data_IF_347569902305
#
_entry.id   IF_347569902305
#
_cell.length_a   1.000
_cell.length_b   1.000
_cell.length_c   1.000
_cell.angle_alpha   90.00
_cell.angle_beta   90.00
_cell.angle_gamma   90.00
#
_symmetry.space_group_name_H-M   'P 1'
#
loop_
_entity.id
_entity.type
_entity.pdbx_description
1 polymer ?
#
# COMPACT_ATOMS: atom_id res chain seq x y z
N UNK A 1 5.85 -22.74 0.30
CA UNK A 1 6.32 -21.28 1.16
C UNK A 1 5.37 -20.43 0.32
N UNK A 2 5.36 -19.12 0.98
CA UNK A 2 4.27 -18.24 0.58
C UNK A 2 5.79 -17.18 -0.31
N UNK A 3 5.63 -17.10 -1.66
CA UNK A 3 7.10 -15.84 -1.88
C UNK A 3 6.62 -14.72 -1.11
N UNK A 4 7.64 -13.87 -0.53
CA UNK A 4 7.79 -12.28 -0.15
C UNK A 4 8.45 -11.78 -1.29
N UNK A 5 8.55 -11.88 -2.49
CA UNK A 5 8.42 -11.08 -3.35
C UNK A 5 7.12 -11.05 -4.50
N UNK A 6 6.57 -9.79 -4.62
CA UNK A 6 5.64 -9.38 -5.29
C UNK A 6 6.06 -8.06 -6.27
N UNK A 7 4.84 -8.28 -7.51
CA UNK A 7 5.30 -7.56 -8.98
C UNK A 7 3.94 -6.81 -8.93
N UNK A 8 3.90 -5.87 -9.52
CA UNK A 8 2.49 -5.03 -9.39
C UNK A 8 2.50 -4.52 -11.34
N UNK A 9 1.83 -4.87 -11.88
CA UNK A 9 2.44 -4.95 -13.58
C UNK A 9 1.26 -3.75 -13.87
N UNK A 10 1.19 -3.05 -14.78
CA UNK A 10 -0.22 -2.70 -15.59
C UNK A 10 -0.40 -3.46 -17.09
N UNK A 11 -1.48 -3.99 -17.24
CA UNK A 11 -0.99 -5.05 -18.35
C UNK A 11 -2.69 -4.49 -19.28
N UNK A 12 -2.55 -4.67 -20.27
CA UNK A 12 -3.83 -4.49 -21.22
C UNK A 12 -5.31 -5.00 -21.16
N UNK A 13 -4.69 -6.57 -19.87
CA UNK A 13 -5.88 -7.20 -19.41
C UNK A 13 -4.61 -8.14 -17.90
N UNK A 14 -5.98 -7.89 -17.25
CA UNK A 14 -5.65 -8.41 -15.97
C UNK A 14 -6.69 -9.08 -14.99
N UNK A 15 -6.84 -10.01 -13.60
CA UNK A 15 -7.97 -9.45 -12.56
C UNK A 15 -8.30 -8.69 -12.42
N UNK A 16 -7.64 -7.32 -12.29
CA UNK A 16 -8.37 -5.82 -11.50
C UNK A 16 -8.16 -4.71 -13.08
N UNK A 17 -9.29 -4.29 -13.15
CA UNK A 17 -9.80 -3.00 -13.84
C UNK A 17 -9.76 -2.45 -13.04
N UNK A 18 -8.42 -0.90 -13.71
CA UNK A 18 -8.64 0.41 -13.03
C UNK A 18 -9.96 0.96 -13.43
N UNK A 19 -10.68 1.32 -12.18
CA UNK A 19 -11.70 2.38 -12.21
C UNK A 19 -11.27 3.96 -12.23
N UNK A 20 -9.76 4.42 -11.84
CA UNK A 20 -9.54 5.56 -11.17
C UNK A 20 -8.17 5.34 -10.96
N UNK A 21 -7.29 6.55 -11.49
CA UNK A 21 -5.57 6.48 -11.42
C UNK A 21 -5.39 7.75 -11.10
N UNK A 22 -5.05 8.38 -9.96
CA UNK A 22 -5.06 10.29 -9.21
C UNK A 22 -3.22 10.24 -8.93
N UNK A 23 -2.75 10.66 -9.72
CA UNK A 23 -1.58 11.40 -9.01
C UNK A 23 -1.60 12.41 -8.38
N UNK A 24 -1.66 11.68 -6.74
CA UNK A 24 -1.80 12.73 -5.39
C UNK A 24 0.07 13.72 -5.60
N UNK A 25 1.11 12.96 -5.47
CA UNK A 25 1.86 14.02 -5.56
C UNK A 25 2.97 13.50 -6.51
N UNK A 26 3.93 14.45 -6.66
CA UNK A 26 4.97 13.63 -7.67
C UNK A 26 4.79 13.58 -8.89
N UNK A 27 5.70 12.70 -9.61
CA UNK A 27 5.67 12.24 -11.06
C UNK A 27 4.62 11.16 -11.13
N UNK A 28 4.13 11.05 -12.21
CA UNK A 28 2.41 10.44 -12.64
C UNK A 28 3.09 8.96 -13.00
N UNK A 29 2.19 7.85 -12.99
CA UNK A 29 2.72 6.36 -13.79
C UNK A 29 1.72 6.82 -14.95
N UNK A 30 1.83 5.95 -16.06
CA UNK A 30 1.61 5.97 -17.25
C UNK A 30 0.22 5.40 -16.25
N UNK A 31 -0.63 5.81 -17.52
CA UNK A 31 -2.76 5.12 -17.31
C UNK A 31 -2.42 3.91 -17.76
N UNK A 32 -3.44 3.00 -16.48
CA UNK A 32 -3.10 1.48 -16.46
C UNK A 32 -4.48 1.46 -16.90
N UNK A 33 -5.29 0.41 -17.77
CA UNK A 33 -6.38 -0.67 -18.23
C UNK A 33 -6.36 -1.49 -17.15
N UNK A 34 -5.40 -2.18 -16.11
CA UNK A 34 -5.84 -3.31 -16.03
C UNK A 34 -4.48 -3.68 -14.79
N UNK A 35 -4.51 -4.45 -13.56
CA UNK A 35 -3.70 -4.24 -12.92
C UNK A 35 -3.30 -6.03 -12.67
N UNK A 36 -2.08 -6.82 -12.68
CA UNK A 36 -2.15 -7.79 -12.27
C UNK A 36 -0.74 -7.65 -11.25
N UNK A 37 -1.37 -8.67 -10.09
CA UNK A 37 -0.68 -8.91 -9.22
C UNK A 37 0.36 -10.28 -9.03
N UNK A 38 1.75 -10.73 -9.24
CA UNK A 38 2.14 -11.41 -9.17
C UNK A 38 2.59 -11.99 -8.28
N UNK A 39 2.71 -12.82 -7.60
CA UNK A 39 3.83 -13.92 -6.40
C UNK A 39 4.53 -14.38 -6.96
N UNK A 40 6.08 -13.88 -6.48
CA UNK A 40 7.35 -14.60 -6.98
C UNK A 40 8.63 -13.77 -7.47
N UNK A 41 9.94 -14.70 -7.57
CA UNK A 41 10.69 -13.76 -8.30
C UNK A 41 10.68 -13.72 -9.96
N UNK A 42 9.87 -14.32 -10.40
CA UNK A 42 9.81 -14.28 -11.97
C UNK A 42 9.92 -13.16 -12.26
N UNK A 43 10.59 -12.94 -13.50
CA UNK A 43 10.50 -11.90 -14.69
C UNK A 43 9.23 -11.42 -14.35
N UNK A 44 8.48 -9.89 -14.65
CA UNK A 44 7.58 -9.66 -15.25
C UNK A 44 7.47 -9.93 -16.68
N UNK A 45 5.90 -10.62 -16.72
CA UNK A 45 5.53 -10.50 -18.10
C UNK A 45 5.75 -8.81 -18.95
N UNK A 46 5.68 -8.88 -20.02
CA UNK A 46 5.65 -7.61 -20.49
C UNK A 46 4.48 -6.53 -20.26
N UNK A 47 4.60 -5.46 -19.54
CA UNK A 47 3.86 -4.79 -19.34
C UNK A 47 4.58 -3.21 -19.60
N UNK A 48 3.43 -1.69 -19.10
CA UNK A 48 3.69 -0.97 -19.99
C UNK A 48 4.69 0.16 -18.84
N UNK A 49 4.37 -0.72 -17.47
CA UNK A 49 4.85 -0.37 -16.57
C UNK A 49 5.01 -1.32 -15.53
N UNK A 50 5.49 -1.64 -14.22
CA UNK A 50 5.60 -2.75 -13.60
C UNK A 50 6.65 -1.86 -12.13
N UNK A 51 5.87 -2.63 -10.84
CA UNK A 51 6.40 -1.96 -9.85
C UNK A 51 6.77 -3.53 -8.65
N UNK A 52 7.92 -3.57 -8.50
CA UNK A 52 8.27 -4.84 -7.63
C UNK A 52 8.32 -4.37 -5.91
N UNK A 53 8.64 -5.50 -5.02
CA UNK A 53 8.20 -5.28 -3.72
C UNK A 53 8.03 -6.50 -2.78
N UNK A 54 8.75 -6.42 -1.78
CA UNK A 54 8.75 -7.32 -1.22
C UNK A 54 8.00 -7.43 0.54
N UNK A 55 7.18 -8.14 0.65
CA UNK A 55 6.32 -8.65 2.34
C UNK A 55 8.15 -8.73 3.22
N UNK A 56 8.02 -8.07 4.12
CA UNK A 56 9.10 -8.02 5.44
C UNK A 56 8.72 -8.01 6.38
N UNK A 57 9.59 -7.84 7.27
CA UNK A 57 9.46 -7.84 9.07
C UNK A 57 8.67 -6.20 9.26
N UNK A 58 7.76 -6.21 10.53
CA UNK A 58 7.65 -5.51 11.09
C UNK A 58 8.44 -4.57 11.85
N UNK A 59 8.09 -3.02 10.96
CA UNK A 59 9.52 -2.11 11.55
C UNK A 59 9.17 -1.00 12.58
N UNK A 60 8.00 -1.46 12.96
CA UNK A 60 7.34 0.49 13.60
C UNK A 60 6.94 -0.80 14.61
N UNK A 61 6.09 -1.70 14.53
CA UNK A 61 4.62 -2.28 15.62
C UNK A 61 5.48 -2.83 16.94
N UNK A 62 4.79 -2.46 17.85
CA UNK A 62 5.04 -2.93 19.10
C UNK A 62 3.93 -4.32 19.76
N UNK A 63 4.72 -4.39 20.63
CA UNK A 63 4.01 -5.97 21.55
C UNK A 63 2.24 -6.19 21.09
N UNK A 64 1.98 -5.13 21.80
CA UNK A 64 0.15 -4.80 22.64
C UNK A 64 -0.21 -4.68 20.77
N UNK A 65 0.02 -3.66 19.85
CA UNK A 65 -0.49 -3.29 19.02
C UNK A 65 -0.40 -4.37 17.51
N UNK A 66 0.52 -5.07 17.62
CA UNK A 66 0.43 -6.65 17.00
C UNK A 66 -0.28 -7.63 17.29
N UNK A 67 -1.06 -7.41 18.80
CA UNK A 67 -1.72 -8.66 19.18
C UNK A 67 -2.96 -7.77 19.17
N UNK A 68 -3.14 -6.61 19.14
CA UNK A 68 -4.85 -5.65 18.63
C UNK A 68 -4.99 -5.72 17.34
N UNK A 69 -4.02 -5.78 16.32
CA UNK A 69 -3.79 -5.71 14.87
C UNK A 69 -4.63 -7.95 14.53
N UNK A 70 -3.83 -8.70 15.10
CA UNK A 70 -3.88 -9.58 14.77
C UNK A 70 -5.20 -10.49 15.09
N UNK A 71 -6.04 -9.76 16.59
CA UNK A 71 -7.21 -9.91 16.60
C UNK A 71 -7.87 -9.61 15.92
N UNK A 72 -7.97 -8.48 14.64
CA UNK A 72 -9.13 -7.79 14.32
C UNK A 72 -8.71 -8.08 12.44
N UNK A 73 -7.84 -8.01 12.26
CA UNK A 73 -6.91 -8.16 10.32
C UNK A 73 -7.78 -9.59 9.96
N UNK A 74 -7.88 -9.77 9.01
CA UNK A 74 -8.23 -11.01 7.94
C UNK A 74 -7.48 -10.56 6.73
N UNK A 75 -6.87 -12.00 6.11
CA UNK A 75 -6.47 -11.96 4.70
C UNK A 75 -6.81 -11.11 3.33
N UNK A 76 -6.24 -11.02 2.76
CA UNK A 76 -6.78 -10.82 1.38
C UNK A 76 -7.45 -11.43 0.82
N UNK A 77 -7.78 -11.68 0.02
CA UNK A 77 -8.87 -12.28 -0.51
C UNK A 77 -10.42 -12.91 0.03
N UNK A 78 -10.67 -12.36 0.66
CA UNK A 78 -12.02 -12.25 1.53
C UNK A 78 -13.26 -12.27 0.66
N UNK A 79 -14.09 -13.26 0.41
CA UNK A 79 -15.63 -13.18 -0.29
C UNK A 79 -15.83 -11.80 0.16
N UNK A 80 -16.58 -11.13 -1.07
CA UNK A 80 -17.01 -9.94 -1.33
C UNK A 80 -16.29 -8.86 -1.81
N UNK A 81 -14.64 -9.00 -1.47
CA UNK A 81 -13.63 -8.05 -1.18
C UNK A 81 -13.44 -8.04 -3.09
N UNK A 82 -14.56 -7.37 -4.24
CA UNK A 82 -13.88 -6.91 -5.06
C UNK A 82 -13.05 -5.55 -5.42
N UNK A 83 -13.31 -4.85 -4.54
CA UNK A 83 -12.70 -3.53 -4.78
C UNK A 83 -11.09 -3.45 -3.74
N UNK A 84 -10.50 -3.20 -4.47
CA UNK A 84 -9.11 -2.39 -4.01
C UNK A 84 -8.71 -1.25 -4.47
N UNK A 85 -7.50 -1.07 -4.09
CA UNK A 85 -6.62 0.02 -3.96
C UNK A 85 -5.22 -0.09 -3.80
N UNK A 86 -4.46 0.30 -5.26
CA UNK A 86 -3.23 0.22 -5.23
C UNK A 86 -2.63 1.63 -4.94
N UNK A 87 -1.61 1.53 -3.42
CA UNK A 87 -0.90 3.17 -3.12
C UNK A 87 0.00 3.07 -3.39
N UNK A 88 0.82 3.20 -4.19
CA UNK A 88 2.78 3.46 -3.87
C UNK A 88 3.01 4.74 -3.67
N UNK A 89 3.66 4.40 -2.86
CA UNK A 89 4.47 5.72 -2.04
C UNK A 89 5.58 6.10 -1.79
N UNK A 90 6.65 6.93 -1.58
CA UNK A 90 7.81 7.73 -1.39
C UNK A 90 7.84 8.48 -0.93
N UNK A 91 8.66 8.12 0.47
CA UNK A 91 9.33 9.16 1.71
C UNK A 91 10.33 9.96 1.20
N UNK A 92 10.57 11.23 1.80
CA UNK A 92 11.11 12.22 0.86
C UNK A 92 13.25 11.97 2.07
N UNK A 93 13.86 12.72 2.03
CA UNK A 93 15.11 12.12 2.25
C UNK A 93 15.43 12.82 3.64
N UNK A 94 14.25 13.83 4.27
CA UNK A 94 14.06 14.25 5.35
C UNK A 94 14.01 13.27 6.43
N UNK A 95 13.15 12.19 6.22
CA UNK A 95 12.25 11.24 6.95
C UNK A 95 13.51 9.79 6.98
N UNK A 96 14.00 9.78 5.62
CA UNK A 96 15.19 8.80 5.60
C UNK A 96 16.38 9.06 6.64
N UNK A 97 16.62 10.66 6.84
CA UNK A 97 17.39 10.88 7.91
C UNK A 97 16.92 10.72 9.35
N UNK A 98 15.56 10.53 9.82
CA UNK A 98 15.57 10.51 10.62
C UNK A 98 15.79 9.04 11.37
N UNK A 99 16.46 8.95 12.80
CA UNK A 99 16.67 7.65 13.36
C UNK A 99 15.51 6.89 13.78
N UNK A 100 15.07 5.54 14.26
CA UNK A 100 14.12 4.72 14.54
C UNK A 100 13.18 4.82 15.34
N UNK A 101 13.54 5.63 16.27
CA UNK A 101 12.90 6.38 17.40
C UNK A 101 11.84 7.57 16.53
N UNK A 102 12.59 8.60 16.42
CA UNK A 102 12.01 9.76 15.66
C UNK A 102 11.26 9.12 14.66
N UNK A 103 11.13 8.67 13.72
CA UNK A 103 10.42 7.58 12.65
C UNK A 103 9.24 7.03 13.18
N UNK A 104 9.76 6.48 14.76
CA UNK A 104 8.33 5.86 15.09
C UNK A 104 7.27 6.55 16.23
N UNK A 105 8.15 8.15 16.64
CA UNK A 105 7.45 8.94 16.91
C UNK A 105 6.32 9.37 15.88
N UNK A 106 6.87 9.98 14.86
CA UNK A 106 6.19 10.67 13.92
C UNK A 106 5.12 9.83 13.44
N UNK A 107 5.32 8.64 13.22
CA UNK A 107 4.63 7.34 12.81
C UNK A 107 3.03 6.79 13.70
N UNK A 108 3.53 6.77 14.73
CA UNK A 108 2.22 6.98 15.46
C UNK A 108 2.22 7.80 16.83
N UNK A 109 3.06 8.20 17.80
CA UNK A 109 2.75 8.77 18.52
C UNK A 109 2.26 10.62 18.11
N UNK A 110 2.15 11.00 17.05
CA UNK A 110 2.10 12.02 16.31
C UNK A 110 0.80 11.71 15.32
N UNK A 111 1.46 10.33 14.78
CA UNK A 111 0.16 10.13 13.25
C UNK A 111 -0.80 8.99 13.73
N UNK A 112 -0.89 8.60 14.61
CA UNK A 112 -1.48 6.88 14.92
C UNK A 112 -1.96 6.62 14.06
N UNK A 113 -0.91 6.17 13.29
CA UNK A 113 -0.87 5.61 11.65
C UNK A 113 -2.08 4.23 12.43
N UNK A 114 -1.30 2.96 13.13
CA UNK A 114 -1.75 2.09 13.85
C UNK A 114 -2.84 1.83 14.04
N UNK A 115 -3.02 3.14 15.15
CA UNK A 115 -4.55 3.34 15.81
C UNK A 115 -5.49 3.69 14.44
N UNK A 116 -5.08 4.61 14.01
CA UNK A 116 -6.31 4.76 12.93
C UNK A 116 -6.78 4.11 11.91
N UNK A 117 -5.75 3.32 11.48
CA UNK A 117 -5.67 1.84 10.67
C UNK A 117 -6.86 0.79 11.20
N UNK A 118 -6.86 0.42 12.27
CA UNK A 118 -7.13 -0.67 13.35
C UNK A 118 -9.03 -0.10 13.59
N UNK A 119 -9.30 1.25 13.51
CA UNK A 119 -10.54 1.56 12.79
C UNK A 119 -11.02 1.24 11.96
N UNK A 120 -11.18 0.88 10.55
CA UNK A 120 -11.07 0.33 9.52
C UNK A 120 -11.11 -1.31 9.48
N UNK A 121 -10.14 -2.10 10.14
CA UNK A 121 -10.35 -3.48 10.37
C UNK A 121 -11.58 -4.33 11.12
N UNK A 122 -12.38 -5.27 10.54
CA UNK A 122 -11.42 -6.36 9.47
C UNK A 122 -12.20 -5.80 8.07
N UNK A 123 -13.25 -4.55 7.67
CA UNK A 123 -13.50 -4.50 6.66
C UNK A 123 -12.65 -4.02 5.01
N UNK A 124 -11.05 -3.25 5.61
CA UNK A 124 -10.62 -3.03 4.85
C UNK A 124 -8.99 -3.96 5.10
N UNK A 125 -8.95 -5.05 3.89
CA UNK A 125 -7.89 -5.56 4.21
C UNK A 125 -6.21 -4.90 3.42
N UNK A 126 -5.49 -5.52 4.26
CA UNK A 126 -3.82 -4.67 3.82
C UNK A 126 -2.91 -5.93 3.13
N UNK A 127 -2.24 -5.48 2.47
CA UNK A 127 -0.75 -5.71 2.86
C UNK A 127 0.36 -4.71 2.42
N UNK A 128 1.40 -4.41 2.90
CA UNK A 128 2.21 -3.85 2.89
C UNK A 128 3.56 -4.59 2.55
N UNK A 129 4.21 -3.94 1.09
CA UNK A 129 5.24 -4.16 0.43
C UNK A 129 6.59 -3.25 0.37
N UNK A 130 7.53 -3.39 0.58
CA UNK A 130 8.99 -2.42 0.65
C UNK A 130 9.53 -2.63 -0.84
N UNK A 131 10.08 -1.36 -1.39
CA UNK A 131 10.85 -1.53 -2.69
C UNK A 131 11.81 -0.65 -2.51
N UNK A 132 12.14 0.07 -1.69
CA UNK A 132 13.38 1.10 -1.17
C UNK A 132 14.55 0.39 -1.51
N UNK A 133 14.56 -0.78 -0.80
CA UNK A 133 15.89 -1.37 -0.87
C UNK A 133 15.89 -2.71 -1.63
N UNK A 134 15.05 -2.83 -2.86
CA UNK A 134 15.08 -3.98 -3.74
C UNK A 134 16.13 -3.82 -4.98
N UNK A 135 16.16 -2.30 -5.18
CA UNK A 135 17.03 -2.33 -6.40
C UNK A 135 17.22 -0.45 -6.65
N UNK A 136 18.40 0.00 -7.40
CA UNK A 136 18.48 1.37 -7.72
C UNK A 136 17.26 1.95 -8.56
N UNK A 137 16.28 1.46 -8.26
CA UNK A 137 15.24 1.31 -10.09
C UNK A 137 13.79 1.61 -9.68
N UNK A 138 13.72 1.26 -8.25
CA UNK A 138 12.13 1.39 -7.65
C UNK A 138 11.71 2.92 -7.58
N UNK A 139 10.99 3.04 -8.08
CA UNK A 139 10.44 4.71 -7.63
C UNK A 139 9.80 5.25 -6.96
N UNK A 140 9.23 4.00 -5.86
CA UNK A 140 8.73 4.34 -4.87
C UNK A 140 9.43 3.70 -3.79
N UNK A 141 9.08 3.68 -2.46
CA UNK A 141 9.68 3.22 -1.28
C UNK A 141 8.73 2.16 -0.45
N UNK A 142 7.60 2.42 -0.95
CA UNK A 142 6.52 1.39 -0.05
C UNK A 142 5.18 1.09 -1.44
N UNK A 143 4.80 -0.32 -1.55
CA UNK A 143 3.39 -0.23 -2.34
C UNK A 143 2.43 -1.03 -1.26
N UNK A 144 1.61 -0.21 -1.46
CA UNK A 144 0.10 -0.65 -0.43
C UNK A 144 -0.71 -1.23 -0.89
N UNK A 145 -1.24 -2.39 -0.30
CA UNK A 145 -2.62 -3.01 -1.47
C UNK A 145 -3.55 -2.98 -0.22
N UNK A 146 -4.83 -2.90 -0.64
CA UNK A 146 -6.25 -3.14 -0.37
C UNK A 146 -6.70 -3.74 -0.91
N UNK A 147 -7.68 -4.26 0.13
CA UNK A 147 -9.09 -5.14 -0.60
C UNK A 147 -10.14 -5.14 0.45
N UNK A 148 -11.08 -4.71 0.15
CA UNK A 148 -12.60 -4.30 0.90
C UNK A 148 -14.10 -4.47 -0.38
N UNK A 149 -15.03 -4.48 0.38
CA UNK A 149 -16.16 -4.76 -0.60
C UNK A 149 -16.74 -3.18 -0.76
N UNK A 150 -17.63 -3.54 -1.67
CA UNK A 150 -18.06 -1.76 -2.63
C UNK A 150 -18.49 -1.11 -1.45
N UNK A 151 -19.55 -1.77 -0.88
CA UNK A 151 -19.99 -1.14 0.21
C UNK A 151 -19.23 -0.32 1.20
N UNK A 152 -17.98 -0.54 1.36
CA UNK A 152 -17.42 -0.32 2.29
C UNK A 152 -15.61 0.83 1.96
N UNK A 153 -16.35 1.33 0.39
CA UNK A 153 -15.59 1.82 -0.47
C UNK A 153 -15.44 3.21 0.44
N UNK A 154 -16.54 3.79 0.97
CA UNK A 154 -16.62 5.30 1.46
C UNK A 154 -15.88 5.47 2.88
N UNK A 155 -15.75 3.95 3.27
CA UNK A 155 -14.60 3.81 4.56
C UNK A 155 -13.60 3.61 4.02
N UNK A 156 -12.87 3.42 3.22
CA UNK A 156 -11.47 3.42 2.41
C UNK A 156 -11.46 4.90 2.27
N UNK A 157 -12.00 5.99 1.84
CA UNK A 157 -11.87 6.73 1.05
C UNK A 157 -11.60 7.78 2.32
N UNK A 158 -12.32 7.53 3.59
CA UNK A 158 -12.34 8.30 4.85
C UNK A 158 -10.78 7.67 6.00
N UNK A 159 -10.51 6.47 5.83
CA UNK A 159 -9.05 5.98 6.04
C UNK A 159 -8.16 7.02 5.19
N UNK A 160 -7.98 6.85 3.94
CA UNK A 160 -6.74 7.56 3.04
C UNK A 160 -6.74 9.24 3.22
N UNK A 161 -8.29 9.46 3.54
CA UNK A 161 -8.41 11.13 3.64
C UNK A 161 -7.71 11.20 5.09
N UNK A 162 -7.93 10.61 6.08
CA UNK A 162 -7.73 11.01 7.33
C UNK A 162 -5.51 11.01 7.25
N UNK A 163 -5.38 9.89 6.77
CA UNK A 163 -4.23 9.63 6.84
C UNK A 163 -3.24 10.40 6.18
N UNK A 164 -3.85 11.30 4.74
CA UNK A 164 -3.17 12.28 4.11
C UNK A 164 -3.40 13.45 4.95
N UNK A 165 -3.85 13.64 6.36
CA UNK A 165 -4.16 14.98 7.30
C UNK A 165 -2.82 14.74 7.95
N UNK A 166 -1.87 13.47 8.03
CA UNK A 166 -1.61 13.51 9.31
C UNK A 166 0.26 13.59 9.70
N UNK A 167 0.94 14.07 10.32
CA UNK A 167 2.04 14.48 10.18
C UNK A 167 3.30 13.66 9.91
N UNK A 168 2.47 12.35 9.45
CA UNK A 168 3.67 11.35 8.53
C UNK A 168 3.82 11.73 7.31
N UNK A 169 2.44 12.54 6.96
CA UNK A 169 2.23 12.63 5.06
C UNK A 169 3.00 13.91 4.67
N UNK A 170 3.37 14.46 5.48
CA UNK A 170 4.29 15.16 5.09
C UNK A 170 5.48 15.54 4.70
N UNK A 171 6.05 13.75 4.92
CA UNK A 171 6.79 13.39 4.29
C UNK A 171 7.12 12.60 3.32
N UNK A 172 5.61 12.29 2.45
CA UNK A 172 5.34 11.78 1.25
C UNK A 172 5.76 12.92 0.60
N UNK A 173 6.36 12.20 -0.57
CA UNK A 173 6.75 12.88 -2.06
C UNK A 173 6.26 12.82 -3.19
N UNK A 174 5.84 11.47 -3.28
CA UNK A 174 5.44 10.85 -4.24
C UNK A 174 4.43 9.73 -3.71
N UNK A 175 3.15 10.13 -4.54
CA UNK A 175 2.13 9.28 -3.91
C UNK A 175 0.98 9.19 -5.11
N UNK A 176 0.70 7.49 -5.64
CA UNK A 176 -0.51 7.44 -6.98
C UNK A 176 -1.71 6.94 -6.13
N UNK A 177 -2.74 7.05 -6.19
CA UNK A 177 -3.91 6.70 -5.88
C UNK A 177 -4.32 5.41 -7.08
N UNK A 178 -4.82 4.34 -7.39
CA UNK A 178 -5.41 3.31 -8.36
C UNK A 178 -6.27 2.90 -7.69
N UNK A 179 -7.44 2.98 -7.75
CA UNK A 179 -8.49 2.65 -7.25
C UNK A 179 -8.94 0.75 -8.69
N UNK A 180 -9.42 0.24 -8.04
CA UNK A 180 -9.61 -1.26 -8.73
C UNK A 180 -10.39 -1.65 -8.35
N UNK A 181 -11.31 -2.53 -9.31
CA UNK A 181 -12.32 -3.81 -9.40
C UNK A 181 -12.37 -5.11 -9.88
N UNK A 182 -12.27 -6.17 -9.45
CA UNK A 182 -12.24 -7.48 -9.70
C UNK A 182 -12.74 -7.59 -11.30
N UNK A 183 -11.94 -7.99 -12.07
CA UNK A 183 -12.54 -8.29 -13.76
C UNK A 183 -13.53 -9.52 -13.93
#
# INVERSE_FOLDING_TARGET
MSSRFFTFSAVPRGPWRVLDQITVSGPSLPSASHIRVQAGPEAPAPSDWSLRGITSHERYVERAEREALAARQVGLGQPGHTCAALIPIRKNAAWWGLTQDERRRVLEEQSRHIRLGMNYLPQITRRLHHCRDLSDSEPFDFITWFEYAPQDAGRFDELVRELRQTPEWQYVEREIDIRLQAA
#
